data_IF_524688119208
#
_entry.id   IF_524688119208
#
_cell.length_a   1.000
_cell.length_b   1.000
_cell.length_c   1.000
_cell.angle_alpha   90.00
_cell.angle_beta   90.00
_cell.angle_gamma   90.00
#
_symmetry.space_group_name_H-M   'P 1'
#
loop_
_entity.id
_entity.type
_entity.pdbx_description
1 polymer ?
#
# COMPACT_ATOMS: atom_id res chain seq x y z
N UNK A 1 -0.32 0.57 -12.45
CA UNK A 1 -0.74 1.12 -10.93
C UNK A 1 -1.86 2.39 -11.37
N UNK A 2 -3.01 2.16 -11.05
CA UNK A 2 -4.10 3.14 -11.49
C UNK A 2 -4.27 4.03 -10.60
N UNK A 3 -4.95 5.22 -10.21
CA UNK A 3 -4.79 6.68 -9.23
C UNK A 3 -3.55 7.36 -8.28
N UNK A 4 -2.40 6.61 -8.70
CA UNK A 4 -1.51 7.38 -7.70
C UNK A 4 -0.86 8.89 -8.31
N UNK A 5 -1.45 9.65 -9.98
CA UNK A 5 -1.20 10.79 -9.86
C UNK A 5 -1.86 11.75 -9.33
N UNK A 6 -3.12 11.13 -8.10
CA UNK A 6 -4.27 12.18 -7.30
C UNK A 6 -3.77 12.16 -6.09
N UNK A 7 -4.53 13.39 -5.84
CA UNK A 7 -4.37 13.94 -4.17
C UNK A 7 -3.19 13.99 -3.21
N UNK A 8 -2.33 14.36 -3.96
CA UNK A 8 -1.26 14.41 -3.52
C UNK A 8 -0.51 13.68 -3.02
N UNK A 9 -0.57 12.45 -3.28
CA UNK A 9 0.04 10.77 -2.33
C UNK A 9 1.56 11.18 -2.63
N UNK A 10 2.28 11.83 -4.02
CA UNK A 10 3.70 11.47 -4.50
C UNK A 10 4.58 12.59 -3.45
N UNK A 11 4.04 13.39 -2.49
CA UNK A 11 4.42 14.54 -1.89
C UNK A 11 4.16 13.46 -0.61
N UNK A 12 3.15 12.62 -0.32
CA UNK A 12 3.01 11.93 1.26
C UNK A 12 4.56 10.90 1.33
N UNK A 13 4.94 10.09 -0.11
CA UNK A 13 5.71 9.17 -0.14
C UNK A 13 6.96 9.68 -0.35
N UNK A 14 7.34 10.91 -0.86
CA UNK A 14 8.58 11.76 -1.01
C UNK A 14 8.81 12.23 0.66
N UNK A 15 8.24 12.50 1.54
CA UNK A 15 8.26 12.66 2.93
C UNK A 15 8.30 11.95 3.83
N UNK A 16 7.13 10.78 3.58
CA UNK A 16 6.65 10.00 5.04
C UNK A 16 7.24 7.81 4.56
N UNK A 17 7.90 8.29 3.53
CA UNK A 17 8.22 6.74 3.09
C UNK A 17 9.66 6.23 3.03
N UNK A 18 10.54 5.36 3.34
CA UNK A 18 11.53 5.08 3.45
C UNK A 18 11.67 3.38 2.71
N UNK A 19 12.71 3.36 2.41
CA UNK A 19 13.10 1.49 1.96
C UNK A 19 13.41 0.99 3.51
N UNK A 20 12.62 0.29 3.63
CA UNK A 20 12.18 -0.87 5.12
C UNK A 20 10.98 -0.44 5.82
N UNK A 21 10.36 0.59 5.43
CA UNK A 21 8.74 0.91 5.88
C UNK A 21 7.77 0.12 5.98
N UNK A 22 7.14 -0.36 7.10
CA UNK A 22 6.50 -1.15 6.83
C UNK A 22 4.81 -0.28 6.19
N UNK A 23 4.52 -1.10 4.94
CA UNK A 23 3.04 -0.45 4.51
C UNK A 23 1.52 -1.35 4.53
N UNK A 24 0.65 -0.63 4.94
CA UNK A 24 -0.51 -1.70 5.14
C UNK A 24 -1.10 -1.58 4.02
N UNK A 25 -1.66 -2.85 3.76
CA UNK A 25 -3.32 -2.81 2.57
C UNK A 25 -4.29 -3.44 3.38
N UNK A 26 -5.33 -2.55 2.68
CA UNK A 26 -6.64 -2.79 3.02
C UNK A 26 -7.37 -3.02 2.05
N UNK A 27 -8.29 -3.91 2.30
CA UNK A 27 -9.38 -4.04 1.51
C UNK A 27 -10.02 -2.35 1.40
N UNK A 28 -10.90 -2.19 -0.29
CA UNK A 28 -11.34 -1.13 -0.87
C UNK A 28 -12.21 -2.02 -1.51
N UNK A 29 -13.72 -2.74 -1.21
CA UNK A 29 -14.81 -3.38 -1.71
C UNK A 29 -15.32 -2.84 -1.76
N UNK A 30 -15.71 -1.27 -1.88
CA UNK A 30 -16.74 -0.08 -1.99
C UNK A 30 -15.78 0.67 -3.65
N UNK A 31 -14.91 0.61 -3.78
CA UNK A 31 -13.90 0.97 -4.86
C UNK A 31 -15.20 1.02 -5.86
N UNK A 32 -15.19 2.15 -6.72
CA UNK A 32 -16.26 2.44 -7.77
C UNK A 32 -15.58 1.48 -9.30
N UNK A 33 -14.11 1.49 -9.43
CA UNK A 33 -13.70 0.93 -10.16
C UNK A 33 -12.82 0.15 -10.44
N UNK A 34 -12.87 -0.81 -9.41
CA UNK A 34 -12.58 -2.37 -8.92
C UNK A 34 -12.80 -3.13 -7.51
N UNK A 35 -13.67 -3.52 -7.37
CA UNK A 35 -13.88 -4.42 -6.49
C UNK A 35 -13.04 -5.24 -5.65
N UNK A 36 -12.11 -5.27 -6.37
CA UNK A 36 -10.81 -5.73 -5.70
C UNK A 36 -9.77 -5.18 -5.17
N UNK A 37 -10.07 -3.58 -5.36
CA UNK A 37 -8.94 -2.75 -4.89
C UNK A 37 -9.00 -2.95 -3.53
N UNK A 38 -7.50 -3.09 -3.63
CA UNK A 38 -6.39 -2.63 -2.54
C UNK A 38 -5.47 -1.88 -2.10
N UNK A 39 -5.91 -0.92 -0.95
CA UNK A 39 -5.27 0.22 -0.52
C UNK A 39 -3.73 0.03 -0.25
N UNK A 40 -3.08 0.91 -0.44
CA UNK A 40 -1.70 0.77 0.27
C UNK A 40 -2.13 2.20 0.90
N UNK A 41 -1.67 1.98 2.68
CA UNK A 41 -1.38 3.13 3.13
C UNK A 41 0.04 2.95 4.40
N UNK A 42 0.29 3.94 4.37
CA UNK A 42 1.49 4.61 5.62
C UNK A 42 0.93 4.26 7.38
N UNK A 43 2.08 4.13 8.19
CA UNK A 43 1.03 3.88 9.71
C UNK A 43 0.48 4.95 10.17
N UNK A 44 0.74 6.08 9.57
CA UNK A 44 -0.17 7.64 9.85
C UNK A 44 -1.48 7.60 9.32
N UNK A 45 -1.59 6.67 8.56
CA UNK A 45 -3.21 5.85 7.83
C UNK A 45 -3.14 6.59 6.10
N UNK A 46 -2.16 7.83 6.02
CA UNK A 46 -2.25 8.29 4.47
C UNK A 46 -1.85 7.46 3.76
N UNK A 47 -2.61 7.42 2.33
CA UNK A 47 -3.01 6.64 1.39
C UNK A 47 -1.81 6.68 0.19
N UNK A 48 -0.68 6.14 0.40
CA UNK A 48 0.30 5.62 -1.01
C UNK A 48 0.06 5.32 -2.24
N UNK A 49 -1.38 4.84 -2.04
CA UNK A 49 -2.17 4.25 -3.65
C UNK A 49 -2.27 3.12 -3.74
N UNK A 50 -2.56 1.98 -4.76
CA UNK A 50 -3.49 0.86 -4.79
C UNK A 50 -2.08 -0.25 -5.36
N UNK A 51 -2.60 -1.59 -4.86
CA UNK A 51 -1.92 -2.65 -5.32
C UNK A 51 -2.35 -2.46 -6.86
N UNK A 52 -1.20 -3.15 -7.80
CA UNK A 52 -1.79 -3.29 -9.22
C UNK A 52 -3.22 -4.22 -9.26
N UNK A 53 -3.99 -3.87 -10.12
CA UNK A 53 -5.21 -4.67 -10.53
C UNK A 53 -5.59 -6.26 -10.68
N UNK A 54 -4.21 -6.58 -11.18
CA UNK A 54 -3.39 -8.09 -12.08
C UNK A 54 -3.13 -8.88 -10.07
N UNK A 55 -2.41 -8.03 -9.33
CA UNK A 55 -1.92 -8.37 -8.25
C UNK A 55 -2.95 -8.16 -7.05
N UNK A 56 -4.18 -7.83 -6.81
CA UNK A 56 -5.22 -7.38 -6.49
C UNK A 56 -6.37 -8.69 -6.56
N UNK A 57 -6.50 -8.63 -7.97
CA UNK A 57 -7.55 -9.97 -8.00
C UNK A 57 -7.26 -10.94 -7.63
N UNK A 58 -5.83 -11.04 -7.16
CA UNK A 58 -4.65 -12.56 -6.76
C UNK A 58 -5.15 -12.54 -4.98
N UNK A 59 -4.81 -11.24 -4.41
CA UNK A 59 -4.81 -11.37 -3.22
C UNK A 59 -6.13 -10.83 -2.56
N UNK A 60 -6.74 -10.27 -3.30
CA UNK A 60 -8.34 -9.82 -2.59
C UNK A 60 -9.13 -11.07 -2.06
N UNK A 61 -9.26 -12.09 -2.65
CA UNK A 61 -9.79 -12.99 -2.24
C UNK A 61 -9.32 -14.12 -1.20
N UNK A 62 -8.53 -13.83 -0.73
CA UNK A 62 -7.21 -14.52 0.01
C UNK A 62 -7.36 -13.80 1.46
N UNK A 63 -7.38 -11.91 1.44
CA UNK A 63 -7.70 -11.33 2.09
C UNK A 63 -8.92 -11.42 2.57
N UNK A 64 -10.11 -11.81 2.09
CA UNK A 64 -11.06 -11.99 2.43
C UNK A 64 -11.61 -12.88 3.19
N UNK A 65 -10.75 -13.96 3.00
CA UNK A 65 -10.38 -15.31 3.60
C UNK A 65 -9.76 -15.35 4.97
N UNK A 66 -9.36 -14.09 5.30
CA UNK A 66 -8.68 -13.97 6.39
C UNK A 66 -7.35 -13.95 6.85
N UNK A 67 -6.67 -14.55 5.06
CA UNK A 67 -5.09 -14.54 5.26
C UNK A 67 -4.35 -13.14 5.68
N UNK A 68 -3.42 -13.32 6.33
CA UNK A 68 -2.67 -12.12 7.17
C UNK A 68 -1.64 -11.86 6.47
N UNK A 69 -1.41 -10.35 6.13
CA UNK A 69 -0.63 -9.98 5.42
C UNK A 69 0.30 -9.08 6.48
N UNK A 70 2.05 -9.04 5.74
CA UNK A 70 3.02 -8.18 6.12
C UNK A 70 3.23 -7.36 4.70
N UNK A 71 3.31 -6.25 4.84
CA UNK A 71 4.38 -5.42 3.91
C UNK A 71 5.34 -4.48 3.99
N UNK A 72 6.41 -4.32 2.96
CA UNK A 72 6.91 -3.36 3.44
C UNK A 72 7.63 -2.73 1.89
N UNK A 73 8.49 -1.65 2.26
CA UNK A 73 8.70 -0.83 1.28
C UNK A 73 10.56 -1.49 0.45
N UNK A 74 10.55 -1.66 -0.17
CA UNK A 74 12.24 -2.44 -0.88
C UNK A 74 13.11 -1.43 -1.40
N UNK A 75 12.15 -0.55 -1.76
CA UNK A 75 13.43 0.60 -2.64
C UNK A 75 12.16 1.35 -3.28
N UNK A 76 12.54 2.51 -3.73
CA UNK A 76 11.82 3.82 -4.42
C UNK A 76 12.35 4.16 -5.60
N UNK A 77 11.97 3.83 -6.78
CA UNK A 77 12.57 4.23 -8.18
C UNK A 77 11.63 5.97 -8.48
N UNK A 78 13.06 6.07 -9.18
CA UNK A 78 12.34 7.83 -9.93
C UNK A 78 11.52 7.50 -10.97
N UNK A 79 10.32 8.07 -10.73
CA UNK A 79 9.87 7.69 -11.84
C UNK A 79 9.36 9.24 -12.73
N UNK A 80 9.12 9.40 -13.88
CA UNK A 80 8.86 10.66 -14.80
C UNK A 80 8.16 11.54 -14.12
N UNK A 81 7.13 11.67 -13.21
CA UNK A 81 6.14 12.09 -13.06
C UNK A 81 6.02 11.92 -11.31
N UNK A 82 6.66 11.07 -10.99
CA UNK A 82 6.71 10.23 -9.44
C UNK A 82 7.13 9.70 -8.92
N UNK A 83 7.28 9.26 -7.93
CA UNK A 83 8.12 8.30 -7.16
C UNK A 83 7.09 7.28 -7.28
N UNK A 84 8.05 5.78 -7.33
CA UNK A 84 7.31 4.12 -7.68
C UNK A 84 7.99 3.81 -6.15
N UNK A 85 7.34 3.60 -5.49
CA UNK A 85 7.39 2.45 -3.89
C UNK A 85 7.27 1.23 -4.76
N UNK A 86 8.36 0.25 -4.27
CA UNK A 86 8.38 -1.30 -4.68
C UNK A 86 8.09 -1.77 -3.25
N UNK A 87 6.86 -2.23 -3.19
CA UNK A 87 6.23 -2.79 -2.04
C UNK A 87 6.40 -4.54 -1.95
N UNK A 88 7.20 -5.17 -0.99
CA UNK A 88 7.16 -6.72 -0.68
C UNK A 88 5.94 -7.24 -0.14
N UNK A 89 5.42 -7.81 -0.56
CA UNK A 89 4.15 -8.42 -0.02
C UNK A 89 4.09 -9.64 0.68
N UNK A 90 4.12 -10.35 2.01
CA UNK A 90 4.15 -11.81 2.25
C UNK A 90 2.51 -12.27 2.60
N UNK A 91 1.99 -13.28 2.66
CA UNK A 91 0.64 -13.43 2.70
C UNK A 91 0.69 -14.49 3.49
N UNK A 92 -0.22 -14.88 4.67
CA UNK A 92 0.09 -16.28 5.86
C UNK A 92 -1.68 -16.67 5.66
N UNK A 93 -1.20 -17.92 5.81
CA UNK A 93 -2.90 -18.68 6.18
C UNK A 93 -3.31 -17.87 7.64
N UNK A 94 -4.65 -18.14 7.44
CA UNK A 94 -5.01 -17.82 8.67
C UNK A 94 -4.52 -18.07 10.36
N UNK A 95 -3.60 -19.63 9.67
CA UNK A 95 -3.86 -20.34 11.22
C UNK A 95 -2.12 -19.65 11.70
N UNK A 96 -1.43 -19.51 10.32
CA UNK A 96 -0.05 -19.42 10.57
C UNK A 96 0.27 -18.33 11.46
N UNK A 97 1.50 -18.14 12.24
CA UNK A 97 2.51 -17.31 12.88
C UNK A 97 2.91 -16.31 12.04
N UNK A 98 2.42 -15.36 11.84
CA UNK A 98 3.14 -13.76 11.65
C UNK A 98 4.44 -13.43 12.36
N UNK A 99 5.62 -13.39 12.08
CA UNK A 99 6.82 -12.97 12.56
C UNK A 99 6.58 -11.83 13.01
N UNK A 100 6.89 -11.63 14.34
CA UNK A 100 6.47 -10.36 15.39
C UNK A 100 7.21 -8.90 14.89
N UNK A 101 8.67 -9.61 14.35
CA UNK A 101 9.59 -8.30 13.71
C UNK A 101 8.87 -7.52 12.58
N UNK A 102 7.83 -8.14 11.57
CA UNK A 102 7.67 -7.55 10.79
C UNK A 102 5.58 -7.25 10.67
N UNK A 103 5.25 -7.80 12.22
CA UNK A 103 3.78 -8.14 12.38
C UNK A 103 3.17 -6.97 12.84
N UNK A 104 3.10 -5.73 12.37
CA UNK A 104 1.47 -5.01 12.87
C UNK A 104 0.57 -5.50 11.80
N UNK A 105 -0.21 -6.62 12.03
CA UNK A 105 -1.55 -6.84 10.82
C UNK A 105 -2.66 -6.30 11.17
N UNK A 106 -2.71 -4.77 12.24
CA UNK A 106 -4.04 -3.89 12.11
C UNK A 106 -3.65 -2.57 11.27
N UNK A 107 -4.34 -2.78 10.15
CA UNK A 107 -4.34 -1.67 8.78
C UNK A 107 -4.94 -0.18 9.72
N UNK A 108 -4.41 0.77 9.82
CA UNK A 108 -4.26 2.32 10.36
C UNK A 108 -5.49 2.75 9.61
N UNK A 109 -6.49 3.38 10.65
CA UNK A 109 -7.73 3.92 9.97
C UNK A 109 -7.06 4.97 9.00
N UNK A 110 -8.21 5.03 7.89
CA UNK A 110 -7.51 6.34 6.59
C UNK A 110 -7.78 7.67 7.11
N UNK A 111 -6.24 7.86 7.58
CA UNK A 111 -6.17 10.06 7.17
C UNK A 111 -7.38 10.19 6.79
N UNK A 112 -8.25 10.69 7.15
CA UNK A 112 -8.84 12.23 7.14
C UNK A 112 -8.07 13.15 5.95
N UNK A 113 -9.22 13.56 4.94
CA UNK A 113 -8.45 14.46 4.24
C UNK A 113 -7.64 16.11 4.65
N UNK A 114 -8.59 16.21 6.35
CA UNK A 114 -8.20 17.20 6.79
C UNK A 114 -7.29 17.72 7.76
N UNK A 115 -6.21 16.55 8.19
CA UNK A 115 -4.92 16.21 8.90
C UNK A 115 -3.96 16.54 8.97
N UNK A 116 -4.28 17.32 7.49
CA UNK A 116 -2.33 17.64 7.27
C UNK A 116 -1.77 19.08 8.06
N UNK A 117 -1.21 18.68 8.96
CA UNK A 117 0.07 20.06 9.60
C UNK A 117 0.32 21.04 8.66
N UNK A 118 0.48 20.83 7.33
CA UNK A 118 1.76 21.99 6.52
C UNK A 118 0.14 21.97 5.38
N UNK A 119 -0.59 22.43 5.16
CA UNK A 119 -1.40 23.18 3.77
C UNK A 119 -0.89 24.62 3.53
N UNK A 120 0.65 24.53 3.10
CA UNK A 120 1.48 25.47 2.38
C UNK A 120 2.13 24.54 1.85
N UNK A 121 2.04 24.35 0.98
CA UNK A 121 3.27 24.48 -0.59
C UNK A 121 2.93 23.26 -1.67
N UNK A 122 2.59 23.76 -2.74
CA UNK A 122 2.14 24.05 -4.12
C UNK A 122 2.60 22.64 -4.91
N UNK A 123 1.54 22.61 -5.63
CA UNK A 123 1.64 21.15 -6.36
C UNK A 123 3.04 20.52 -7.25
N UNK A 124 3.34 19.51 -6.70
CA UNK A 124 3.88 18.36 -7.99
C UNK A 124 2.86 16.92 -8.02
N UNK A 125 2.74 16.23 -9.36
CA UNK A 125 2.08 15.26 -9.36
C UNK A 125 3.09 13.66 -9.37
N UNK A 126 2.47 12.63 -8.75
CA UNK A 126 3.40 11.76 -8.70
C UNK A 126 3.06 10.25 -8.66
N UNK A 127 3.56 9.62 -9.14
CA UNK A 127 2.88 8.17 -9.87
C UNK A 127 3.82 7.04 -8.47
N UNK A 128 2.85 6.27 -7.99
CA UNK A 128 3.18 5.27 -7.00
C UNK A 128 2.89 4.10 -7.55
N UNK A 129 4.20 3.17 -8.36
CA UNK A 129 4.05 1.59 -8.78
C UNK A 129 3.86 0.60 -7.33
N UNK A 130 2.71 0.34 -6.79
CA UNK A 130 3.31 -0.97 -6.25
C UNK A 130 3.24 -2.24 -6.70
N UNK A 131 4.33 -2.83 -6.39
CA UNK A 131 4.70 -4.37 -7.51
C UNK A 131 4.40 -5.26 -6.08
N UNK A 132 3.67 -6.13 -6.29
CA UNK A 132 3.45 -7.18 -5.23
C UNK A 132 4.48 -8.28 -5.94
N UNK A 133 5.28 -8.86 -4.84
CA UNK A 133 5.77 -10.18 -5.52
C UNK A 133 5.35 -10.90 -4.16
N UNK A 134 3.96 -12.26 -4.81
CA UNK A 134 3.74 -12.96 -4.10
C UNK A 134 4.89 -14.22 -4.08
N UNK A 135 5.43 -14.42 -2.81
CA UNK A 135 6.26 -15.51 -2.70
C UNK A 135 5.43 -16.44 -2.18
N UNK A 136 4.35 -17.20 -2.65
CA UNK A 136 4.02 -18.33 -2.13
C UNK A 136 3.44 -19.14 -3.09
N UNK A 137 5.47 -20.14 -3.05
CA UNK A 137 5.32 -21.24 -3.73
C UNK A 137 6.64 -22.11 -2.78
N UNK A 138 5.72 -22.47 -1.67
CA UNK A 138 6.76 -23.36 -1.29
C UNK A 138 5.63 -24.52 -0.43
N UNK A 139 5.65 -25.93 -1.08
CA UNK A 139 4.47 -26.75 -0.80
C UNK A 139 3.76 -27.57 0.21
#
# INVERSE_FOLDING_TARGET
>A
VAGVAYEGRAKVVDRHLEPGDTVFLARDPGNAYDSNAIEARLRQGYQIGYVPREDAREMAPLLDRGYKQTAYCTKILDGRRAPIPVVQVHLYRPDADVPAAIGQTEVPPRASPGSSPDAAWGCLIGLVLVIVILLARSC
#
